data_IF_657642735665
#
_entry.id   IF_657642735665
#
_cell.length_a   1.000
_cell.length_b   1.000
_cell.length_c   1.000
_cell.angle_alpha   90.00
_cell.angle_beta   90.00
_cell.angle_gamma   90.00
#
_symmetry.space_group_name_H-M   'P 1'
#
loop_
_entity.id
_entity.type
_entity.pdbx_description
1 polymer ?
#
# COMPACT_ATOMS: atom_id res chain seq x y z
N UNK A 1 61.44 -20.07 -13.58
CA UNK A 1 60.64 -21.27 -14.72
C UNK A 1 58.87 -21.01 -13.81
N UNK A 2 58.45 -19.82 -14.16
CA UNK A 2 56.73 -19.78 -14.15
C UNK A 2 56.00 -21.06 -14.40
N UNK A 3 55.43 -22.30 -13.92
CA UNK A 3 55.04 -22.86 -14.34
C UNK A 3 52.72 -22.41 -14.42
N UNK A 4 52.85 -22.66 -15.42
CA UNK A 4 51.72 -21.87 -15.35
C UNK A 4 50.28 -22.93 -15.16
N UNK A 5 49.86 -22.46 -14.12
CA UNK A 5 48.53 -23.63 -13.93
C UNK A 5 47.63 -22.97 -14.72
N UNK A 6 47.27 -24.04 -16.16
CA UNK A 6 46.42 -24.25 -16.63
C UNK A 6 44.77 -24.53 -15.79
N UNK A 7 43.73 -23.41 -15.43
CA UNK A 7 42.78 -23.81 -15.32
C UNK A 7 41.53 -24.44 -16.22
N UNK A 8 41.43 -25.61 -15.86
CA UNK A 8 40.18 -25.99 -16.84
C UNK A 8 38.57 -25.45 -16.43
N UNK A 9 38.41 -24.92 -17.34
CA UNK A 9 36.99 -24.76 -17.34
C UNK A 9 36.07 -25.33 -18.19
N UNK A 10 35.37 -25.97 -16.98
CA UNK A 10 34.48 -27.20 -17.15
C UNK A 10 33.28 -26.11 -17.40
N UNK A 11 32.87 -26.59 -19.03
CA UNK A 11 31.92 -25.75 -19.32
C UNK A 11 29.98 -26.66 -18.96
N UNK A 12 28.93 -25.38 -18.90
CA UNK A 12 27.48 -26.57 -18.46
C UNK A 12 27.81 -27.07 -19.79
N UNK A 13 27.01 -28.70 -19.45
CA UNK A 13 26.02 -29.53 -20.78
C UNK A 13 24.92 -29.14 -20.75
N UNK A 14 24.46 -29.36 -21.72
CA UNK A 14 22.97 -29.25 -23.05
C UNK A 14 22.19 -30.03 -21.64
N UNK A 15 22.36 -30.61 -20.91
CA UNK A 15 21.10 -31.14 -20.35
C UNK A 15 20.84 -30.59 -18.83
N UNK A 16 22.02 -30.54 -18.48
CA UNK A 16 22.02 -29.14 -17.50
C UNK A 16 21.33 -27.73 -17.92
N UNK A 17 21.53 -27.35 -18.48
CA UNK A 17 20.90 -25.91 -19.13
C UNK A 17 19.32 -26.45 -19.26
N UNK A 18 18.80 -27.79 -19.85
CA UNK A 18 17.84 -28.49 -20.22
C UNK A 18 17.07 -28.55 -19.26
N UNK A 19 17.27 -29.59 -18.54
CA UNK A 19 16.75 -29.67 -17.06
C UNK A 19 16.21 -27.91 -15.97
N UNK A 20 17.18 -27.09 -15.67
CA UNK A 20 17.12 -26.20 -15.54
C UNK A 20 15.96 -25.22 -15.56
N UNK A 21 15.70 -24.58 -17.15
CA UNK A 21 14.80 -24.00 -17.97
C UNK A 21 13.69 -25.13 -17.71
N UNK A 22 13.24 -26.32 -17.90
CA UNK A 22 12.39 -27.33 -17.46
C UNK A 22 11.67 -27.13 -15.85
N UNK A 23 12.66 -26.98 -14.90
CA UNK A 23 12.42 -26.56 -13.66
C UNK A 23 11.71 -25.09 -13.43
N UNK A 24 12.68 -24.49 -13.83
CA UNK A 24 12.32 -22.83 -13.63
C UNK A 24 10.92 -22.58 -14.62
N UNK A 25 10.20 -22.82 -15.46
CA UNK A 25 8.90 -23.16 -16.42
C UNK A 25 7.81 -23.15 -15.17
N UNK A 26 8.49 -24.37 -14.58
CA UNK A 26 6.64 -25.07 -13.77
C UNK A 26 6.93 -23.92 -12.15
N UNK A 27 8.15 -23.34 -11.94
CA UNK A 27 8.08 -22.26 -10.73
C UNK A 27 7.11 -21.02 -11.32
N UNK A 28 7.73 -20.44 -12.46
CA UNK A 28 6.88 -19.54 -12.59
C UNK A 28 5.90 -19.43 -12.77
N UNK A 29 4.72 -20.77 -13.07
CA UNK A 29 3.49 -20.68 -12.86
C UNK A 29 2.85 -21.04 -11.89
N UNK A 30 3.53 -21.11 -10.63
CA UNK A 30 2.91 -21.36 -9.53
C UNK A 30 3.33 -20.50 -8.72
N UNK A 31 4.65 -19.33 -8.94
CA UNK A 31 4.97 -18.18 -8.52
C UNK A 31 3.74 -16.95 -8.96
N UNK A 32 3.58 -16.92 -10.39
CA UNK A 32 2.55 -15.60 -10.65
C UNK A 32 1.18 -15.82 -10.49
N UNK A 33 0.82 -17.15 -9.81
CA UNK A 33 -0.62 -17.25 -9.19
C UNK A 33 -0.71 -16.65 -7.72
N UNK A 34 0.54 -16.98 -6.81
CA UNK A 34 0.86 -16.21 -5.97
C UNK A 34 0.48 -14.63 -5.47
N UNK A 35 1.94 -14.30 -6.68
CA UNK A 35 1.78 -13.06 -6.82
C UNK A 35 0.93 -11.90 -6.86
N UNK A 36 -0.54 -12.58 -7.79
CA UNK A 36 -1.32 -11.73 -8.49
C UNK A 36 -2.73 -10.94 -7.16
N UNK A 37 -2.19 -12.20 -6.02
CA UNK A 37 -3.55 -11.84 -5.12
C UNK A 37 -2.74 -10.54 -4.09
N UNK A 38 -1.20 -10.61 -3.94
CA UNK A 38 -0.54 -9.46 -2.82
C UNK A 38 -0.63 -8.40 -3.33
N UNK A 39 -0.71 -7.67 -4.39
CA UNK A 39 -0.78 -6.26 -4.64
C UNK A 39 -2.62 -5.64 -4.33
N UNK A 40 -3.29 -6.44 -4.40
CA UNK A 40 -4.33 -5.89 -4.31
C UNK A 40 -4.64 -6.10 -3.00
N UNK A 41 -4.40 -7.32 -1.90
CA UNK A 41 -4.63 -7.22 -0.74
C UNK A 41 -3.75 -5.98 -0.20
N UNK A 42 -2.48 -5.58 -0.40
CA UNK A 42 -1.81 -5.33 -0.04
C UNK A 42 -2.82 -3.43 0.19
N UNK A 43 -3.28 -3.30 -1.35
CA UNK A 43 -3.82 -1.90 -1.65
C UNK A 43 -5.31 -1.80 -0.44
N UNK A 44 -6.11 -2.93 -0.58
CA UNK A 44 -7.14 -3.02 0.28
C UNK A 44 -6.63 -2.68 1.67
N UNK A 45 -5.66 -2.93 2.18
CA UNK A 45 -5.25 -3.03 3.35
C UNK A 45 -4.91 -1.38 3.91
N UNK A 46 -4.06 -0.86 2.84
CA UNK A 46 -3.58 0.58 2.90
C UNK A 46 -4.83 1.09 2.79
N UNK A 47 -5.48 1.06 2.07
CA UNK A 47 -7.17 2.13 1.97
C UNK A 47 -7.86 1.64 3.58
N UNK A 48 -7.82 0.89 3.91
CA UNK A 48 -8.69 0.64 5.37
C UNK A 48 -8.03 1.28 6.53
N UNK A 49 -6.90 1.28 6.45
CA UNK A 49 -5.78 2.11 7.63
C UNK A 49 -5.90 3.29 7.19
N UNK A 50 -5.53 3.66 6.32
CA UNK A 50 -5.97 5.23 5.81
C UNK A 50 -7.23 6.03 6.30
N UNK A 51 -8.50 5.32 6.31
CA UNK A 51 -9.74 5.18 6.05
C UNK A 51 -9.46 5.66 7.83
N UNK A 52 -9.59 4.61 8.81
CA UNK A 52 -9.20 4.68 10.03
C UNK A 52 -8.45 6.15 10.55
N UNK A 53 -6.99 6.10 10.39
CA UNK A 53 -6.80 7.47 10.31
C UNK A 53 -7.28 8.55 9.78
N UNK A 54 -8.50 8.26 8.83
CA UNK A 54 -9.04 9.41 8.52
C UNK A 54 -9.90 9.85 9.55
N UNK A 55 -10.46 9.00 10.01
CA UNK A 55 -11.58 8.81 11.29
C UNK A 55 -11.17 8.99 12.16
N UNK A 56 -10.18 8.54 12.62
CA UNK A 56 -9.34 8.86 13.70
C UNK A 56 -9.22 10.22 14.32
N UNK A 57 -8.94 11.27 13.27
CA UNK A 57 -8.49 12.46 13.17
C UNK A 57 -9.42 13.15 13.42
N UNK A 58 -10.74 13.03 12.60
CA UNK A 58 -12.17 13.59 13.25
C UNK A 58 -12.65 13.51 14.23
N UNK A 59 -12.42 12.07 14.70
CA UNK A 59 -12.84 11.78 16.33
C UNK A 59 -12.00 12.88 17.04
N UNK A 60 -10.51 12.24 16.93
CA UNK A 60 -10.05 13.37 17.90
C UNK A 60 -10.44 14.99 17.99
N UNK A 61 -10.79 15.51 16.48
CA UNK A 61 -10.42 16.99 16.29
C UNK A 61 -12.61 17.26 16.84
N UNK A 62 -13.03 16.47 16.81
CA UNK A 62 -14.17 16.56 17.95
C UNK A 62 -14.11 16.90 19.33
N UNK A 63 -13.51 15.51 19.23
CA UNK A 63 -13.28 15.22 21.27
C UNK A 63 -12.28 16.63 21.85
N UNK A 64 -11.50 17.58 20.78
CA UNK A 64 -10.95 18.39 21.50
C UNK A 64 -11.63 19.56 21.47
N UNK A 65 -12.61 19.70 20.24
CA UNK A 65 -13.04 20.99 20.19
C UNK A 65 -14.29 21.41 20.76
N UNK A 66 -15.20 20.60 20.92
CA UNK A 66 -16.35 20.72 21.28
C UNK A 66 -16.67 19.70 21.67
N UNK A 67 -17.32 19.96 23.44
CA UNK A 67 -17.91 19.15 24.30
C UNK A 67 -19.40 18.87 24.27
N UNK A 68 -20.09 19.79 23.23
CA UNK A 68 -21.55 20.00 23.49
C UNK A 68 -22.16 20.22 21.95
N UNK A 69 -21.23 20.54 20.63
CA UNK A 69 -22.00 20.48 19.41
C UNK A 69 -20.49 19.87 18.33
N UNK A 70 -21.13 18.58 18.18
CA UNK A 70 -20.41 18.25 17.09
C UNK A 70 -20.45 17.78 15.66
N UNK A 71 -19.71 19.22 15.11
CA UNK A 71 -19.45 19.56 13.65
C UNK A 71 -18.94 19.54 13.03
N UNK A 72 -18.19 18.85 11.78
CA UNK A 72 -17.10 19.16 11.03
C UNK A 72 -17.97 19.84 9.62
N UNK A 73 -16.86 21.07 9.15
CA UNK A 73 -17.33 21.09 7.58
C UNK A 73 -17.52 19.76 6.66
N UNK A 74 -18.63 19.71 6.04
CA UNK A 74 -18.72 18.39 5.34
C UNK A 74 -18.15 18.43 3.78
N UNK A 75 -17.64 17.77 3.70
CA UNK A 75 -16.94 17.06 2.19
C UNK A 75 -17.64 16.27 1.62
N UNK A 76 -18.40 16.64 0.62
CA UNK A 76 -19.94 15.71 -0.11
C UNK A 76 -19.59 15.53 -1.50
N UNK A 77 -18.02 16.20 -1.95
CA UNK A 77 -17.63 15.66 -3.23
C UNK A 77 -16.33 14.75 -2.55
N UNK A 78 -16.15 13.28 -3.24
CA UNK A 78 -15.03 12.95 -3.27
C UNK A 78 -13.66 13.02 -3.74
N UNK A 79 -12.77 13.77 -2.39
CA UNK A 79 -11.60 14.15 -2.92
C UNK A 79 -10.51 13.84 -1.78
N UNK A 80 -9.48 14.25 -1.57
CA UNK A 80 -8.40 13.81 -0.77
C UNK A 80 -8.90 14.78 0.38
N UNK A 81 -8.13 14.29 1.51
CA UNK A 81 -8.23 14.97 2.63
C UNK A 81 -7.26 16.09 1.99
N UNK A 82 -7.14 17.25 2.57
CA UNK A 82 -6.18 18.38 2.32
C UNK A 82 -6.13 19.16 3.65
N UNK A 83 -5.07 20.04 3.85
CA UNK A 83 -4.82 21.29 4.63
C UNK A 83 -5.62 21.79 5.24
N UNK A 84 -6.80 22.15 4.55
CA UNK A 84 -7.72 23.00 4.53
C UNK A 84 -8.90 22.22 5.39
N UNK A 85 -9.13 20.68 5.38
CA UNK A 85 -9.81 20.21 6.65
C UNK A 85 -9.64 20.68 7.98
N UNK A 86 -10.76 20.87 8.80
CA UNK A 86 -10.87 21.21 10.10
C UNK A 86 -10.15 20.18 10.80
N UNK A 87 -9.66 19.37 10.66
CA UNK A 87 -9.24 17.96 11.44
C UNK A 87 -7.73 17.74 10.49
N UNK A 88 -7.25 18.37 10.15
CA UNK A 88 -5.73 18.58 9.36
C UNK A 88 -4.46 18.98 9.78
N UNK A 89 -4.94 18.91 10.81
CA UNK A 89 -3.84 18.90 12.17
C UNK A 89 -3.20 17.51 12.85
N UNK A 90 -4.00 16.88 12.81
CA UNK A 90 -4.32 15.59 13.40
C UNK A 90 -3.84 14.53 12.81
N UNK A 91 -3.99 14.76 11.09
CA UNK A 91 -3.25 14.03 10.51
C UNK A 91 -1.69 13.87 9.62
N UNK A 92 -1.03 13.05 9.78
CA UNK A 92 0.78 13.41 9.88
C UNK A 92 1.53 13.83 7.84
N UNK A 93 0.53 13.11 7.09
CA UNK A 93 0.64 12.79 6.09
C UNK A 93 -0.68 13.82 5.19
N UNK A 94 -0.38 14.95 4.37
CA UNK A 94 -1.35 15.49 3.67
C UNK A 94 -0.93 16.13 2.20
N UNK A 95 -1.49 15.89 1.13
CA UNK A 95 -2.41 15.15 1.00
C UNK A 95 -3.01 13.56 1.31
N UNK A 96 -4.05 13.09 1.47
CA UNK A 96 -4.07 11.88 1.70
C UNK A 96 -3.98 11.57 0.40
N UNK A 97 -3.47 10.33 0.57
CA UNK A 97 -3.36 9.06 -1.14
C UNK A 97 -4.38 8.39 -1.69
N UNK A 98 -5.64 8.54 -1.29
CA UNK A 98 -6.90 8.14 -1.45
C UNK A 98 -8.10 8.89 -1.23
N UNK A 99 -9.19 9.04 -1.67
CA UNK A 99 -10.45 10.16 -1.52
C UNK A 99 -11.45 9.66 -0.59
N UNK A 100 -11.67 10.82 -0.13
CA UNK A 100 -13.13 10.35 1.00
C UNK A 100 -13.94 11.71 1.11
N UNK A 101 -14.79 11.34 1.77
CA UNK A 101 -16.15 11.90 2.06
C UNK A 101 -16.78 12.01 3.77
N UNK A 102 -16.82 13.10 4.05
CA UNK A 102 -17.37 13.21 5.18
C UNK A 102 -18.21 13.80 5.31
N UNK A 103 -19.37 13.75 6.19
CA UNK A 103 -20.93 14.42 6.74
C UNK A 103 -20.36 15.35 8.01
N UNK A 104 -21.18 15.96 8.55
CA UNK A 104 -21.21 17.39 9.53
C UNK A 104 -21.00 16.54 10.71
N UNK A 105 -21.18 14.69 11.38
CA UNK A 105 -21.43 14.26 11.99
C UNK A 105 -19.91 13.99 12.46
N UNK A 106 -19.15 14.01 11.12
CA UNK A 106 -17.53 13.44 11.08
C UNK A 106 -17.69 11.93 10.71
N UNK A 107 -18.60 11.37 10.26
CA UNK A 107 -18.32 9.86 9.51
C UNK A 107 -18.03 10.07 8.07
N UNK A 108 -16.58 9.31 8.01
CA UNK A 108 -15.93 9.35 6.69
C UNK A 108 -15.99 7.81 6.02
N UNK A 109 -16.13 8.44 4.59
CA UNK A 109 -16.52 7.46 3.97
C UNK A 109 -15.93 7.34 3.04
N UNK A 110 -15.16 5.77 2.35
CA UNK A 110 -14.12 5.93 1.53
C UNK A 110 -14.59 5.87 0.12
N UNK A 111 -14.21 6.21 -1.19
CA UNK A 111 -14.74 6.36 -2.20
C UNK A 111 -13.87 5.70 -3.55
#
# INVERSE_FOLDING_TARGET
MIRRILHKEQGFTLVELLVTIAIMGVLFGIVTLALNGLTTNATTNTKAAELDQVQTAVDIYLAVNYPGTTTVTAQTASGPVTTGADFAAYIRSLPSQYSYTWDAAGDVAQQ
#
